data_IF_764978596857
#
_entry.id   IF_764978596857
#
_cell.length_a   1.000
_cell.length_b   1.000
_cell.length_c   1.000
_cell.angle_alpha   90.00
_cell.angle_beta   90.00
_cell.angle_gamma   90.00
#
_symmetry.space_group_name_H-M   'P 1'
#
loop_
_entity.id
_entity.type
_entity.pdbx_description
1 polymer ?
#
# COMPACT_ATOMS: atom_id res chain seq x y z
N UNK A 1 -2.35 -4.19 -16.09
CA UNK A 1 -3.56 -4.99 -15.46
C UNK A 1 -3.09 -4.14 -13.77
N UNK A 2 -4.48 -3.46 -13.44
CA UNK A 2 -4.50 -2.55 -12.07
C UNK A 2 -4.23 -4.50 -10.97
N UNK A 3 -3.31 -3.57 -9.90
CA UNK A 3 -2.92 -5.20 -9.07
C UNK A 3 -3.68 -4.05 -7.63
N UNK A 4 -5.09 -5.26 -7.26
CA UNK A 4 -5.47 -4.47 -5.97
C UNK A 4 -4.78 -5.47 -4.77
N UNK A 5 -4.69 -4.30 -3.64
CA UNK A 5 -4.35 -5.06 -2.39
C UNK A 5 -5.03 -4.66 -1.50
N UNK A 6 -5.31 -6.40 -0.33
CA UNK A 6 -6.23 -5.70 0.34
C UNK A 6 -5.96 -6.40 2.09
N UNK A 7 -6.16 -6.25 2.70
CA UNK A 7 -5.79 -6.02 4.47
C UNK A 7 -6.29 -7.39 4.64
N UNK A 8 -5.83 -7.66 5.79
CA UNK A 8 -5.82 -9.97 6.15
C UNK A 8 -7.49 -9.73 6.36
N UNK A 9 -8.30 -9.17 6.16
CA UNK A 9 -9.72 -9.37 6.64
C UNK A 9 -10.24 -9.00 5.58
N UNK A 10 -9.79 -9.16 4.09
CA UNK A 10 -10.70 -9.06 2.85
C UNK A 10 -10.79 -8.02 2.43
N UNK A 11 -10.66 -6.69 2.98
CA UNK A 11 -11.26 -5.36 2.84
C UNK A 11 -9.91 -4.78 1.63
N UNK A 12 -10.35 -4.69 0.38
CA UNK A 12 -9.65 -3.85 -0.19
C UNK A 12 -9.16 -2.07 0.53
N UNK A 13 -7.89 -1.80 0.28
CA UNK A 13 -7.17 -0.98 0.63
C UNK A 13 -6.39 -0.21 0.10
N UNK A 14 -5.78 -0.58 -1.30
CA UNK A 14 -4.98 -0.42 -2.30
C UNK A 14 -4.73 -0.72 -3.15
N UNK A 15 -4.46 0.02 -3.92
CA UNK A 15 -4.19 -0.64 -5.99
C UNK A 15 -2.58 0.17 -6.31
N UNK A 16 -2.25 -0.05 -7.16
CA UNK A 16 -1.72 0.01 -7.90
C UNK A 16 -2.12 -0.36 -9.51
N UNK A 17 -1.36 0.95 -10.35
CA UNK A 17 -1.79 0.31 -11.86
C UNK A 17 -1.38 -0.68 -12.56
N UNK A 18 -0.21 -1.65 -12.15
CA UNK A 18 0.12 -2.41 -12.55
C UNK A 18 0.99 -3.50 -11.32
N UNK A 19 0.99 -4.50 -11.88
CA UNK A 19 2.02 -5.21 -10.65
C UNK A 19 3.54 -4.53 -10.57
N UNK A 20 3.85 -3.69 -11.60
CA UNK A 20 5.22 -3.26 -11.69
C UNK A 20 4.90 -1.90 -11.36
N UNK A 21 3.88 -1.20 -11.30
CA UNK A 21 3.91 -0.14 -11.22
C UNK A 21 4.52 0.85 -9.75
N UNK A 22 5.24 1.63 -9.95
CA UNK A 22 6.04 1.82 -9.11
C UNK A 22 5.19 3.25 -7.87
N UNK A 23 3.47 3.71 -8.00
CA UNK A 23 3.16 4.18 -6.66
C UNK A 23 1.77 3.27 -6.60
N UNK A 24 2.18 3.65 -5.65
CA UNK A 24 0.32 3.17 -4.36
C UNK A 24 -0.53 3.86 -4.09
N UNK A 25 -1.82 3.52 -4.46
CA UNK A 25 -3.33 4.55 -4.01
C UNK A 25 -4.08 3.83 -3.48
N UNK A 26 -5.23 4.71 -2.37
CA UNK A 26 -6.11 4.06 -1.85
C UNK A 26 -6.89 3.87 -3.23
N UNK A 27 -8.14 3.39 -2.44
CA UNK A 27 -9.44 3.29 -3.03
C UNK A 27 -10.19 4.34 -4.04
N UNK A 28 -9.67 6.05 -3.14
CA UNK A 28 -10.22 7.10 -3.38
C UNK A 28 -9.52 7.65 -4.43
N UNK A 29 -8.07 6.63 -4.72
CA UNK A 29 -7.69 7.34 -5.83
C UNK A 29 -6.35 8.33 -5.25
N UNK A 30 -6.37 8.42 -4.07
CA UNK A 30 -5.45 9.43 -3.19
C UNK A 30 -4.34 8.64 -3.39
N UNK A 31 -2.93 9.20 -3.70
CA UNK A 31 -1.43 8.78 -3.31
C UNK A 31 -1.08 8.06 -2.34
N UNK A 32 -0.85 7.10 -1.73
CA UNK A 32 -0.16 7.18 -0.25
C UNK A 32 0.91 6.27 -0.25
N UNK A 33 1.34 5.98 -1.07
CA UNK A 33 3.13 5.47 -1.19
C UNK A 33 3.30 5.09 -2.32
N UNK A 34 4.78 4.67 -2.40
CA UNK A 34 5.59 4.11 -3.83
C UNK A 34 6.50 2.91 -3.36
N UNK A 35 6.94 2.37 -4.20
CA UNK A 35 7.70 1.24 -3.94
C UNK A 35 9.47 1.55 -4.38
N UNK A 36 10.11 2.53 -3.93
CA UNK A 36 11.72 3.10 -3.74
C UNK A 36 12.65 1.96 -4.10
N UNK A 37 12.28 0.96 -3.52
CA UNK A 37 12.91 -0.43 -4.19
C UNK A 37 13.16 -1.27 -5.21
N UNK A 38 11.70 -1.53 -5.93
CA UNK A 38 11.78 -2.30 -6.58
C UNK A 38 11.25 -3.94 -6.50
N UNK A 39 10.83 -3.88 -5.09
CA UNK A 39 10.73 -5.13 -4.34
C UNK A 39 9.12 -4.44 -3.64
N UNK A 40 8.54 -5.47 -2.46
CA UNK A 40 7.70 -5.61 -1.79
C UNK A 40 7.20 -4.67 -1.06
N UNK A 41 8.30 -3.85 -0.53
CA UNK A 41 8.25 -3.02 0.33
C UNK A 41 7.73 -1.07 0.20
N UNK A 42 6.80 -0.97 1.00
CA UNK A 42 6.08 0.56 0.23
C UNK A 42 6.89 1.74 1.21
N UNK A 43 6.87 2.71 0.64
CA UNK A 43 7.22 3.79 1.70
C UNK A 43 6.04 4.99 1.62
N UNK A 44 5.63 6.13 2.37
CA UNK A 44 4.85 7.44 2.12
C UNK A 44 5.60 8.01 1.46
N UNK A 45 4.64 9.24 0.67
CA UNK A 45 5.57 9.96 0.13
C UNK A 45 7.01 10.71 0.59
N UNK A 46 6.91 10.84 2.32
CA UNK A 46 8.06 11.43 2.69
C UNK A 46 9.25 10.72 3.08
N UNK A 47 8.85 9.08 2.46
CA UNK A 47 9.94 8.37 2.68
C UNK A 47 9.51 7.48 3.83
N UNK A 48 9.00 7.31 4.57
CA UNK A 48 8.67 6.53 5.74
C UNK A 48 7.64 4.79 5.71
N UNK A 49 8.36 4.27 6.10
CA UNK A 49 7.70 2.93 5.98
C UNK A 49 6.14 2.66 6.37
N UNK A 50 5.77 2.18 4.88
CA UNK A 50 4.28 2.02 5.50
C UNK A 50 3.67 0.61 5.52
N UNK A 51 4.38 -0.52 4.54
CA UNK A 51 3.93 -1.69 4.95
C UNK A 51 4.71 -2.18 3.86
N UNK A 52 4.41 -3.43 3.46
CA UNK A 52 4.75 -4.72 2.57
C UNK A 52 3.89 -5.76 1.94
N UNK A 53 3.88 -5.82 0.91
CA UNK A 53 3.31 -6.91 0.03
C UNK A 53 3.33 -8.25 0.20
N UNK A 54 2.44 -8.75 0.55
CA UNK A 54 2.81 -10.68 0.90
C UNK A 54 1.57 -10.48 0.11
N UNK A 55 2.03 -11.53 -1.17
CA UNK A 55 0.82 -11.77 -2.10
C UNK A 55 -0.27 -10.61 -2.69
N UNK A 56 -1.72 -10.56 -2.35
CA UNK A 56 -2.30 -10.04 -2.69
C UNK A 56 -2.85 -9.11 -1.26
N UNK A 57 -2.18 -8.79 -0.42
CA UNK A 57 -2.10 -7.98 0.89
C UNK A 57 -1.19 -6.84 1.39
N UNK A 58 -1.23 -6.33 1.83
CA UNK A 58 -0.83 -4.71 2.02
C UNK A 58 -0.95 -5.21 3.58
N UNK A 59 0.55 -5.46 4.40
CA UNK A 59 0.56 -5.76 6.11
C UNK A 59 1.76 -4.86 6.07
N UNK A 60 1.71 -4.67 7.47
CA UNK A 60 3.06 -3.91 8.08
C UNK A 60 4.05 -4.98 8.94
N UNK A 61 4.79 -4.87 8.39
CA UNK A 61 6.25 -5.62 9.08
C UNK A 61 6.42 -5.31 10.44
N UNK A 62 6.43 -5.91 11.35
CA UNK A 62 6.38 -4.94 12.94
C UNK A 62 7.77 -5.44 13.26
N UNK A 63 8.89 -5.30 12.57
CA UNK A 63 10.15 -5.82 12.66
C UNK A 63 11.06 -5.61 12.09
N UNK A 64 10.37 -4.16 10.50
CA UNK A 64 11.10 -4.32 9.77
C UNK A 64 12.25 -3.26 9.73
N UNK A 65 13.42 -3.40 9.46
CA UNK A 65 14.45 -2.61 9.23
C UNK A 65 14.89 -1.12 8.56
N UNK A 66 15.26 -0.39 9.22
CA UNK A 66 15.34 0.62 8.72
C UNK A 66 16.07 0.72 7.40
N UNK A 67 15.81 0.98 5.88
CA UNK A 67 16.04 1.53 5.06
C UNK A 67 16.54 2.32 4.43
N UNK A 68 16.79 3.10 5.13
CA UNK A 68 16.97 4.98 4.74
C UNK A 68 15.67 5.55 4.58
N UNK A 69 15.77 6.54 4.21
CA UNK A 69 14.58 7.52 3.76
C UNK A 69 15.15 7.86 2.01
N UNK A 70 14.22 7.19 1.44
CA UNK A 70 14.19 7.75 -0.19
C UNK A 70 14.05 8.94 -0.68
N UNK A 71 14.56 9.15 -1.60
CA UNK A 71 14.39 10.76 -1.88
C UNK A 71 12.70 10.63 -2.35
N UNK A 72 12.46 12.32 -2.74
CA UNK A 72 10.76 12.15 -2.85
C UNK A 72 10.82 11.78 -4.72
N UNK A 73 9.50 11.42 -4.60
CA UNK A 73 9.60 10.70 -6.45
C UNK A 73 8.93 11.88 -6.95
N UNK A 74 8.68 12.60 -6.82
CA UNK A 74 7.56 13.83 -7.30
C UNK A 74 6.17 12.89 -7.08
N UNK A 75 4.80 13.90 -7.36
CA UNK A 75 3.88 13.31 -7.36
C UNK A 75 3.26 12.80 -8.73
N UNK A 76 2.33 11.57 -8.58
CA UNK A 76 1.96 11.02 -9.68
C UNK A 76 1.24 11.65 -10.39
N UNK A 77 0.34 11.24 -11.14
CA UNK A 77 -0.97 11.63 -11.89
C UNK A 77 -2.07 11.03 -11.51
N UNK A 78 -2.99 11.63 -10.89
CA UNK A 78 -4.43 11.08 -10.58
C UNK A 78 -4.65 9.94 -11.55
N UNK A 79 -4.88 8.58 -11.09
CA UNK A 79 -5.21 7.41 -11.69
C UNK A 79 -6.41 7.55 -12.34
N UNK A 80 -7.32 7.77 -11.71
CA UNK A 80 -8.62 7.56 -12.20
C UNK A 80 -9.45 6.79 -11.47
N UNK A 81 -10.48 6.83 -11.93
CA UNK A 81 -11.03 5.79 -11.23
C UNK A 81 -10.68 4.09 -11.89
N UNK A 82 -10.80 3.41 -10.68
CA UNK A 82 -10.75 1.87 -10.27
C UNK A 82 -12.13 1.12 -10.16
N UNK A 83 -12.62 0.13 -10.99
CA UNK A 83 -13.65 -0.62 -10.34
C UNK A 83 -13.26 -1.13 -8.85
N UNK A 84 -14.35 -1.39 -8.10
CA UNK A 84 -14.10 -2.24 -6.67
C UNK A 84 -14.19 -3.70 -7.26
N UNK A 85 -13.23 -3.97 -7.19
CA UNK A 85 -12.64 -5.50 -6.99
C UNK A 85 -13.22 -6.66 -6.50
N UNK A 86 -13.98 -6.49 -5.30
CA UNK A 86 -14.78 -6.98 -4.56
C UNK A 86 -14.08 -7.58 -2.91
N UNK A 87 -14.29 -7.88 -2.02
CA UNK A 87 -13.85 -8.63 -1.07
C UNK A 87 -12.74 -9.86 -1.11
N UNK A 88 -11.58 -9.73 -0.65
CA UNK A 88 -10.84 -11.01 -1.15
C UNK A 88 -10.83 -12.00 0.30
N UNK A 89 -10.50 -13.14 0.28
CA UNK A 89 -10.87 -13.92 1.80
C UNK A 89 -9.87 -13.50 2.81
N UNK A 90 -10.28 -13.70 3.77
CA UNK A 90 -9.78 -13.71 4.85
C UNK A 90 -8.72 -14.84 5.67
N UNK A 91 -7.40 -13.92 5.42
CA UNK A 91 -6.08 -14.87 5.91
C UNK A 91 -6.17 -14.66 7.38
N UNK A 92 -5.15 -15.67 7.63
CA UNK A 92 -4.84 -15.30 9.44
C UNK A 92 -3.22 -14.47 9.30
N UNK A 93 -3.06 -13.68 10.20
CA UNK A 93 -1.91 -12.90 10.02
C UNK A 93 -0.45 -13.84 10.42
N UNK A 94 0.25 -13.25 8.92
CA UNK A 94 1.62 -13.84 9.51
C UNK A 94 2.23 -13.29 10.37
N UNK A 95 3.11 -14.14 11.46
CA UNK A 95 3.79 -13.65 12.44
C UNK A 95 4.71 -12.60 11.85
N UNK A 96 5.12 -11.64 13.28
CA UNK A 96 5.71 -10.36 12.96
C UNK A 96 5.12 -9.51 11.78
N UNK A 97 3.50 -9.52 11.17
CA UNK A 97 2.86 -8.31 10.39
C UNK A 97 1.91 -7.85 11.15
N UNK A 98 1.55 -6.79 11.09
CA UNK A 98 -0.20 -6.38 11.01
C UNK A 98 -0.79 -5.53 10.07
N UNK A 99 -1.95 -5.33 10.06
CA UNK A 99 -2.70 -4.50 9.23
C UNK A 99 -2.10 -3.33 9.04
N UNK A 100 -1.93 -2.49 8.05
CA UNK A 100 -1.55 -1.01 8.01
C UNK A 100 -2.72 0.16 8.84
N UNK A 101 -2.08 0.76 9.54
CA UNK A 101 -2.99 1.99 9.88
C UNK A 101 -3.78 2.33 9.00
N UNK A 102 -5.12 2.77 9.74
CA UNK A 102 -5.88 3.53 8.92
C UNK A 102 -5.43 5.02 8.31
N UNK A 103 -4.33 5.60 9.35
CA UNK A 103 -4.10 6.67 8.87
C UNK A 103 -3.20 6.99 8.03
N UNK A 104 -2.61 6.11 7.71
CA UNK A 104 -1.55 5.70 6.60
C UNK A 104 -2.46 5.48 4.81
N UNK A 105 -3.48 4.94 4.97
CA UNK A 105 -4.39 4.48 4.47
C UNK A 105 -5.40 5.84 3.66
N UNK A 106 -5.79 6.15 4.74
CA UNK A 106 -6.96 7.53 4.54
C UNK A 106 -6.20 8.84 4.92
N UNK A 107 -5.32 9.40 4.25
CA UNK A 107 -4.69 10.52 4.92
C UNK A 107 -5.71 11.85 4.66
N UNK A 108 -6.87 11.94 4.16
CA UNK A 108 -7.98 13.11 4.52
C UNK A 108 -8.84 12.42 5.34
N UNK A 109 -8.99 11.55 5.82
CA UNK A 109 -9.98 11.66 6.56
C UNK A 109 -9.19 11.19 8.30
N UNK A 110 -8.08 11.20 8.12
CA UNK A 110 -6.92 11.09 9.30
C UNK A 110 -6.69 12.50 10.08
N UNK A 111 -6.89 13.32 9.25
CA UNK A 111 -6.60 15.25 9.46
C UNK A 111 -7.13 15.14 11.13
#
# INVERSE_FOLDING_TARGET
>A
MTAYLHDSQGTWIAYRIDDTGRFLFNPDGDWIGWFPWNDDDVVTPDGHYLGTVVGDRLLTDTAHPFRGTPDYPGAPRYPGQVSYPGAAAFVSMPVGYQDVAGSLLWPRIAS
#
